data_IF_016300463537
#
_entry.id   IF_016300463537
#
_cell.length_a   1.000
_cell.length_b   1.000
_cell.length_c   1.000
_cell.angle_alpha   90.00
_cell.angle_beta   90.00
_cell.angle_gamma   90.00
#
_symmetry.space_group_name_H-M   'P 1'
#
loop_
_entity.id
_entity.type
_entity.pdbx_description
1 polymer ?
#
# COMPACT_ATOMS: atom_id res chain seq x y z
N UNK A 1 72.17 -31.88 -2.28
CA UNK A 1 72.10 -30.64 -1.83
C UNK A 1 70.54 -30.64 -2.02
N UNK A 2 69.13 -31.21 -1.37
CA UNK A 2 68.23 -31.33 -2.31
C UNK A 2 66.97 -30.30 -1.62
N UNK A 3 66.54 -29.54 -2.82
CA UNK A 3 65.97 -28.61 -2.03
C UNK A 3 64.44 -28.95 -2.34
N UNK A 4 63.69 -28.82 -1.39
CA UNK A 4 62.16 -28.94 -0.79
C UNK A 4 61.82 -27.80 -1.17
N UNK A 5 60.67 -28.20 -2.13
CA UNK A 5 59.61 -27.08 -2.72
C UNK A 5 58.27 -27.82 -1.53
N UNK A 6 58.26 -26.31 -1.09
CA UNK A 6 56.84 -26.24 0.23
C UNK A 6 55.79 -25.89 -0.58
N UNK A 7 54.76 -26.66 -1.60
CA UNK A 7 53.40 -26.05 -1.48
C UNK A 7 52.26 -25.91 -0.67
N UNK A 8 52.36 -24.72 -0.82
CA UNK A 8 51.14 -24.45 0.37
C UNK A 8 49.20 -23.92 -0.43
N UNK A 9 49.22 -24.74 0.17
CA UNK A 9 47.60 -25.62 -0.60
C UNK A 9 46.76 -24.04 0.00
N UNK A 10 46.48 -23.08 -0.55
CA UNK A 10 45.23 -22.14 -0.29
C UNK A 10 43.75 -22.44 -0.62
N UNK A 11 43.08 -22.60 0.88
CA UNK A 11 42.26 -23.17 1.34
C UNK A 11 40.80 -22.08 0.79
N UNK A 12 40.74 -21.91 -0.52
CA UNK A 12 38.99 -20.78 -1.53
C UNK A 12 37.31 -21.50 -0.35
N UNK A 13 37.24 -21.01 0.96
CA UNK A 13 36.46 -21.20 1.40
C UNK A 13 35.66 -20.57 0.62
N UNK A 14 34.63 -20.89 -0.16
CA UNK A 14 33.08 -20.55 -0.83
C UNK A 14 32.34 -20.00 -0.07
N UNK A 15 32.44 -18.85 0.27
CA UNK A 15 31.21 -17.95 1.32
C UNK A 15 29.88 -18.29 0.05
N UNK A 16 29.09 -19.24 0.90
CA UNK A 16 27.37 -19.49 0.37
C UNK A 16 26.64 -18.40 0.51
N UNK A 17 26.20 -17.81 -0.95
CA UNK A 17 25.33 -16.40 -0.15
C UNK A 17 24.34 -17.17 0.67
N UNK A 18 23.44 -16.24 1.66
CA UNK A 18 22.48 -16.66 2.24
C UNK A 18 21.74 -16.87 1.59
N UNK A 19 20.67 -18.08 1.58
CA UNK A 19 19.47 -18.80 1.21
C UNK A 19 18.62 -18.28 1.80
N UNK A 20 17.60 -17.59 0.59
CA UNK A 20 16.40 -17.13 1.39
C UNK A 20 15.62 -17.87 1.88
N UNK A 21 15.09 -18.35 3.33
CA UNK A 21 14.39 -19.14 3.71
C UNK A 21 12.73 -19.07 2.83
N UNK A 22 12.96 -20.52 2.21
CA UNK A 22 11.23 -21.47 1.48
C UNK A 22 10.60 -21.30 2.34
N UNK A 23 9.95 -20.01 1.10
CA UNK A 23 8.52 -19.57 1.48
C UNK A 23 7.47 -20.87 1.57
N UNK A 24 6.62 -20.81 2.46
CA UNK A 24 6.00 -21.81 2.29
C UNK A 24 5.20 -21.85 1.28
N UNK A 25 5.34 -22.92 0.17
CA UNK A 25 5.00 -22.73 -1.23
C UNK A 25 3.22 -23.33 -1.22
N UNK A 26 2.41 -22.27 -1.01
CA UNK A 26 1.24 -22.86 -1.48
C UNK A 26 0.90 -22.77 -2.94
N UNK A 27 0.52 -23.73 -3.32
CA UNK A 27 0.61 -24.06 -4.77
C UNK A 27 -0.07 -22.91 -5.77
N UNK A 28 -0.89 -22.32 -4.50
CA UNK A 28 -1.68 -21.32 -5.73
C UNK A 28 -1.16 -19.81 -5.37
N UNK A 29 0.08 -19.28 -4.60
CA UNK A 29 0.49 -18.15 -4.09
C UNK A 29 1.95 -18.33 -4.55
N UNK A 30 2.97 -17.44 -5.43
CA UNK A 30 3.81 -17.20 -5.63
C UNK A 30 4.25 -16.04 -5.17
N UNK A 31 5.29 -15.48 -4.80
CA UNK A 31 6.23 -14.60 -4.05
C UNK A 31 6.82 -14.08 -5.29
N UNK A 32 7.19 -12.42 -5.26
CA UNK A 32 7.88 -12.24 -6.30
C UNK A 32 8.38 -10.70 -5.77
N UNK A 33 10.19 -9.86 -5.86
CA UNK A 33 10.32 -9.06 -5.23
C UNK A 33 10.72 -7.97 -6.48
N UNK A 34 9.47 -6.77 -6.18
CA UNK A 34 9.59 -5.54 -6.97
C UNK A 34 10.87 -4.64 -6.73
N UNK A 35 11.29 -4.18 -5.67
CA UNK A 35 12.00 -3.56 -5.37
C UNK A 35 13.02 -4.09 -4.05
N UNK A 36 13.99 -4.56 -4.27
CA UNK A 36 15.16 -5.38 -2.79
C UNK A 36 15.76 -3.88 -2.43
N UNK A 37 15.87 -3.86 -1.18
CA UNK A 37 16.93 -2.71 -0.60
C UNK A 37 18.02 -3.00 -0.36
N UNK A 38 18.81 -1.91 -0.52
CA UNK A 38 20.33 -1.74 -0.67
C UNK A 38 21.08 -0.67 0.51
N UNK A 39 21.93 -1.13 0.72
CA UNK A 39 22.90 0.19 0.89
C UNK A 39 22.64 1.44 0.66
N UNK A 40 22.46 1.36 -0.80
CA UNK A 40 22.03 3.68 -0.63
C UNK A 40 20.25 3.65 -0.95
N UNK A 41 19.88 2.58 -0.70
CA UNK A 41 17.95 2.56 -1.07
C UNK A 41 17.69 1.22 -0.25
N UNK A 42 17.09 1.90 1.66
CA UNK A 42 17.06 0.84 2.36
C UNK A 42 15.88 0.61 2.77
N UNK A 43 14.92 1.41 1.88
CA UNK A 43 13.52 1.54 2.01
C UNK A 43 12.76 1.42 0.99
N UNK A 44 11.51 0.39 0.57
CA UNK A 44 10.88 0.65 -1.02
C UNK A 44 9.23 0.11 -0.45
N UNK A 45 8.53 0.66 -0.58
CA UNK A 45 7.29 -0.02 -0.23
C UNK A 45 5.90 1.32 -0.69
N UNK A 46 4.61 0.83 -0.30
CA UNK A 46 3.55 1.89 -0.33
C UNK A 46 3.62 1.42 -1.88
N UNK A 47 3.14 0.69 -2.28
CA UNK A 47 2.81 0.49 -4.08
C UNK A 47 1.31 0.49 -4.67
N UNK A 48 1.37 1.09 -5.24
CA UNK A 48 -0.27 0.99 -6.45
C UNK A 48 -0.21 0.42 -7.81
N UNK A 49 -1.01 -0.24 -8.30
CA UNK A 49 -0.73 -1.24 -9.43
C UNK A 49 -2.09 -0.82 -10.43
N UNK A 50 -1.51 0.07 -11.72
CA UNK A 50 -2.10 -0.17 -13.29
C UNK A 50 -2.02 -0.49 -13.93
N UNK A 51 -2.94 -1.44 -15.29
CA UNK A 51 -2.69 -1.24 -16.14
C UNK A 51 -2.69 -0.61 -17.39
N UNK A 52 -1.44 -0.71 -18.33
CA UNK A 52 -1.02 0.85 -18.93
C UNK A 52 -2.04 0.21 -20.07
N UNK A 53 -2.47 1.38 -21.04
CA UNK A 53 -3.33 0.56 -22.58
C UNK A 53 -2.29 0.15 -23.11
N UNK A 54 -1.37 -0.56 -23.19
CA UNK A 54 -0.68 -1.82 -23.83
C UNK A 54 -0.37 -3.12 -23.54
N UNK A 55 -1.76 -2.83 -22.03
CA UNK A 55 -1.99 -4.30 -21.93
C UNK A 55 -0.30 -4.67 -20.44
N UNK A 56 0.26 -3.74 -20.28
CA UNK A 56 1.34 -4.05 -19.37
C UNK A 56 0.99 -3.56 -18.31
N UNK A 57 1.37 -4.16 -16.71
CA UNK A 57 1.69 -3.59 -15.91
C UNK A 57 2.37 -2.31 -15.40
N UNK A 58 2.05 -1.31 -14.30
CA UNK A 58 2.67 -0.48 -13.75
C UNK A 58 2.39 -0.42 -12.27
N UNK A 59 4.26 -0.82 -11.92
CA UNK A 59 3.45 -0.46 -10.43
C UNK A 59 4.60 1.15 -10.19
N UNK A 60 3.80 2.17 -9.26
CA UNK A 60 4.60 3.06 -9.02
C UNK A 60 4.67 2.87 -7.18
N UNK A 61 5.85 3.16 -6.90
CA UNK A 61 6.13 2.74 -5.09
C UNK A 61 7.11 4.09 -5.28
N UNK A 62 7.03 4.32 -3.20
CA UNK A 62 7.95 5.43 -3.06
C UNK A 62 9.64 4.28 -2.36
N UNK A 63 10.30 5.05 -2.38
CA UNK A 63 11.81 4.80 -2.70
C UNK A 63 12.37 5.49 -1.89
N UNK A 64 13.04 5.26 -0.49
CA UNK A 64 13.63 6.22 0.29
C UNK A 64 15.42 5.79 0.34
N UNK A 65 16.26 7.06 0.58
CA UNK A 65 17.65 7.24 0.41
C UNK A 65 17.92 7.26 1.41
N UNK A 66 19.51 6.39 1.33
CA UNK A 66 20.29 6.13 2.79
C UNK A 66 20.71 7.80 3.25
N UNK A 67 20.66 7.82 4.46
CA UNK A 67 21.09 9.56 4.85
C UNK A 67 20.59 9.58 6.26
N UNK A 68 20.64 10.90 6.77
CA UNK A 68 19.64 11.48 8.23
C UNK A 68 18.29 10.77 8.06
N UNK A 69 18.18 10.24 9.00
CA UNK A 69 16.92 9.23 9.08
C UNK A 69 16.05 8.46 8.05
N UNK A 70 17.03 7.42 7.51
CA UNK A 70 17.13 6.43 6.15
C UNK A 70 16.54 6.02 6.85
N UNK A 71 15.27 5.22 6.30
CA UNK A 71 14.13 3.86 6.39
C UNK A 71 13.13 4.79 7.22
N UNK A 72 13.02 5.96 7.93
CA UNK A 72 11.96 6.28 8.59
C UNK A 72 11.05 7.52 7.52
N UNK A 73 10.11 7.41 7.81
CA UNK A 73 8.90 8.68 6.92
C UNK A 73 9.66 10.01 7.01
N UNK A 74 10.65 10.59 7.57
CA UNK A 74 11.13 11.96 7.27
C UNK A 74 12.37 11.60 6.37
N UNK A 75 12.49 10.69 6.45
CA UNK A 75 14.17 10.65 5.66
C UNK A 75 13.34 11.03 3.77
N UNK A 76 14.93 11.07 3.32
CA UNK A 76 14.55 11.50 1.42
C UNK A 76 13.62 10.48 0.71
N UNK A 77 13.02 10.39 -0.22
CA UNK A 77 11.76 9.52 -0.61
C UNK A 77 11.33 10.24 -1.76
N UNK A 78 11.38 9.58 -3.35
CA UNK A 78 10.85 9.71 -4.02
C UNK A 78 10.09 8.98 -4.94
N UNK A 79 8.98 9.12 -6.17
CA UNK A 79 8.04 8.31 -6.29
C UNK A 79 8.57 7.45 -7.55
N UNK A 80 8.76 6.52 -7.87
CA UNK A 80 9.24 5.64 -8.68
C UNK A 80 8.48 4.88 -9.04
N UNK A 81 8.76 3.96 -10.81
CA UNK A 81 8.14 2.78 -11.09
C UNK A 81 8.84 1.86 -11.81
N UNK A 82 8.24 0.64 -11.84
CA UNK A 82 8.90 -0.31 -12.89
C UNK A 82 7.71 -0.97 -13.63
N UNK A 83 7.67 -1.17 -14.81
CA UNK A 83 7.15 -2.42 -15.54
C UNK A 83 6.83 -4.07 -15.71
N UNK A 84 5.73 -4.58 -15.61
CA UNK A 84 5.78 -5.71 -16.14
C UNK A 84 5.12 -6.26 -17.27
N UNK A 85 5.46 -7.23 -17.63
CA UNK A 85 5.29 -7.59 -19.46
C UNK A 85 4.42 -8.97 -19.20
N UNK A 86 4.39 -9.59 -17.86
CA UNK A 86 4.16 -10.72 -17.64
C UNK A 86 3.10 -10.97 -16.45
N UNK A 87 2.42 -10.36 -16.25
CA UNK A 87 1.13 -10.32 -15.25
C UNK A 87 1.74 -10.56 -13.89
N UNK A 88 2.94 -9.51 -13.46
CA UNK A 88 3.51 -9.28 -12.28
C UNK A 88 4.43 -10.17 -11.82
N UNK A 89 4.94 -11.15 -12.59
CA UNK A 89 5.61 -12.26 -12.39
C UNK A 89 7.10 -11.74 -12.71
N UNK A 90 8.01 -10.42 -13.16
CA UNK A 90 9.16 -9.89 -13.27
C UNK A 90 8.38 -8.11 -13.12
N UNK A 91 9.51 -7.53 -12.72
CA UNK A 91 9.38 -6.01 -12.87
C UNK A 91 10.75 -5.61 -13.39
N UNK A 92 10.61 -4.46 -14.29
CA UNK A 92 11.46 -3.99 -15.38
C UNK A 92 11.73 -3.09 -15.33
N UNK A 93 13.16 -1.72 -15.91
CA UNK A 93 12.74 -0.55 -16.52
C UNK A 93 12.59 0.30 -15.04
N UNK A 94 13.37 0.35 -14.18
CA UNK A 94 12.95 0.82 -13.02
C UNK A 94 13.37 3.01 -13.56
N UNK A 95 12.11 3.51 -12.91
CA UNK A 95 12.05 5.08 -13.39
C UNK A 95 11.49 5.95 -12.40
N UNK A 96 12.50 7.17 -12.16
CA UNK A 96 12.20 7.71 -11.04
C UNK A 96 10.99 9.29 -11.91
N UNK A 97 9.55 8.90 -11.12
CA UNK A 97 8.65 10.07 -11.76
C UNK A 97 7.99 11.15 -11.29
N UNK A 98 8.64 11.05 -9.50
CA UNK A 98 8.25 12.58 -9.15
C UNK A 98 9.64 12.66 -8.03
N UNK A 99 10.41 13.56 -8.57
CA UNK A 99 11.55 14.21 -7.23
C UNK A 99 10.76 15.01 -6.37
N UNK A 100 12.00 15.63 -5.39
CA UNK A 100 11.29 15.85 -4.10
C UNK A 100 11.52 17.21 -4.47
N UNK A 101 10.65 18.20 -4.31
CA UNK A 101 10.53 19.50 -5.27
C UNK A 101 11.72 20.95 -4.00
N UNK A 102 12.12 21.40 -4.54
CA UNK A 102 12.92 22.72 -3.39
C UNK A 102 12.10 23.19 -2.29
N UNK A 103 12.88 22.29 -1.09
CA UNK A 103 12.22 22.92 0.10
C UNK A 103 11.26 21.72 0.81
N UNK A 104 11.03 21.01 0.22
CA UNK A 104 10.20 19.59 0.37
C UNK A 104 10.79 18.82 1.60
N UNK A 105 10.70 18.08 2.55
CA UNK A 105 11.03 17.24 2.68
C UNK A 105 11.59 15.75 2.16
N UNK A 106 10.37 15.44 1.35
CA UNK A 106 10.28 14.10 0.82
C UNK A 106 9.17 14.05 -0.05
N UNK A 107 9.07 12.63 -0.83
CA UNK A 107 7.57 12.80 -2.25
C UNK A 107 6.89 11.31 -1.41
N UNK A 108 5.52 11.22 -1.19
CA UNK A 108 5.56 10.09 -0.91
C UNK A 108 4.14 9.42 -0.92
N UNK A 109 3.36 7.88 -0.62
CA UNK A 109 2.36 7.41 -0.49
C UNK A 109 1.79 7.37 -1.82
N UNK A 110 2.05 7.12 -3.20
CA UNK A 110 1.79 7.40 -4.90
C UNK A 110 0.42 6.32 -4.92
N UNK A 111 -0.47 7.15 -5.76
CA UNK A 111 -1.60 5.95 -5.98
C UNK A 111 -1.93 5.92 -7.24
N UNK A 112 -2.07 5.09 -7.82
CA UNK A 112 -2.01 5.02 -9.70
C UNK A 112 -3.44 4.89 -10.23
N UNK A 113 -4.01 5.29 -10.99
CA UNK A 113 -4.88 4.86 -11.65
C UNK A 113 -5.28 5.15 -12.84
N UNK A 114 -6.06 4.29 -13.82
CA UNK A 114 -6.19 4.36 -15.39
C UNK A 114 -7.66 4.20 -14.84
N UNK A 115 -8.12 5.44 -15.48
CA UNK A 115 -9.60 5.56 -15.84
C UNK A 115 -10.14 4.86 -16.59
N UNK A 116 -12.05 4.50 -16.61
CA UNK A 116 -12.40 4.01 -17.91
C UNK A 116 -12.25 4.49 -18.66
N UNK A 117 -12.27 5.84 -19.12
CA UNK A 117 -11.72 6.63 -20.21
C UNK A 117 -10.29 6.42 -20.57
N UNK A 118 -9.56 5.91 -19.85
CA UNK A 118 -8.06 5.43 -20.74
C UNK A 118 -7.19 6.46 -19.74
N UNK A 119 -7.59 7.57 -19.16
CA UNK A 119 -6.42 8.67 -18.40
C UNK A 119 -5.40 7.55 -17.73
N UNK A 120 -4.67 8.24 -17.26
CA UNK A 120 -3.60 7.63 -16.27
C UNK A 120 -3.41 8.55 -15.23
N UNK A 121 -3.82 8.80 -14.28
CA UNK A 121 -3.75 9.81 -12.96
C UNK A 121 -2.58 9.24 -12.06
N UNK A 122 -1.99 10.11 -11.56
CA UNK A 122 -1.04 9.32 -9.96
C UNK A 122 -1.25 10.48 -9.11
N UNK A 123 -1.45 10.37 -8.08
CA UNK A 123 -1.24 11.14 -6.86
C UNK A 123 -0.45 10.97 -5.94
N UNK A 124 0.41 11.94 -5.37
CA UNK A 124 1.49 11.97 -4.72
C UNK A 124 1.36 13.09 -3.53
N UNK A 125 2.12 12.57 -2.09
CA UNK A 125 2.19 13.56 -1.50
C UNK A 125 3.48 13.72 -0.87
N UNK A 126 3.44 15.71 -1.22
CA UNK A 126 4.60 16.37 -0.52
C UNK A 126 4.40 16.23 0.48
N UNK A 127 5.11 16.11 1.76
CA UNK A 127 6.11 16.14 3.08
C UNK A 127 6.50 17.58 2.96
N UNK A 128 5.87 18.51 4.08
CA UNK A 128 7.17 19.81 3.92
C UNK A 128 8.05 19.60 5.63
N UNK A 129 8.61 20.71 5.59
CA UNK A 129 9.92 20.62 6.45
C UNK A 129 9.55 20.38 7.47
N UNK A 130 9.72 20.25 8.50
CA UNK A 130 9.13 19.81 10.06
C UNK A 130 8.19 18.72 10.20
N UNK A 131 7.70 18.30 8.85
CA UNK A 131 6.83 17.10 8.76
C UNK A 131 5.49 17.31 9.98
N UNK A 132 5.00 18.71 9.52
CA UNK A 132 4.07 19.46 10.25
C UNK A 132 2.85 19.56 9.40
N UNK A 133 3.20 19.81 7.57
CA UNK A 133 1.97 19.97 6.81
C UNK A 133 2.57 18.95 5.48
N UNK A 134 1.49 19.10 4.75
CA UNK A 134 1.68 18.09 3.53
C UNK A 134 1.05 19.05 2.43
N UNK A 135 0.82 18.31 0.96
CA UNK A 135 0.26 19.02 -0.02
C UNK A 135 -0.21 17.34 -1.03
N UNK A 136 -1.11 17.17 -1.15
CA UNK A 136 -1.71 16.15 -1.99
C UNK A 136 -1.65 16.91 -3.22
N UNK A 137 -0.71 16.21 -4.05
CA UNK A 137 -0.58 16.51 -5.63
C UNK A 137 -0.92 15.72 -6.63
N UNK A 138 -1.75 15.90 -8.13
CA UNK A 138 -2.28 15.28 -8.96
C UNK A 138 -0.90 15.61 -10.25
N UNK A 139 -0.90 14.14 -11.13
CA UNK A 139 -0.19 14.22 -12.16
C UNK A 139 -1.47 13.72 -12.88
N UNK A 140 -0.75 13.46 -14.17
CA UNK A 140 -1.96 12.83 -15.56
C UNK A 140 -0.23 12.72 -16.49
N UNK A 141 -0.45 11.24 -17.26
CA UNK A 141 -0.06 11.17 -18.40
C UNK A 141 -0.58 10.88 -19.66
N UNK A 142 -0.28 11.74 -20.73
CA UNK A 142 -0.66 11.50 -22.17
C UNK A 142 0.12 10.75 -22.61
N UNK A 143 1.15 10.31 -22.17
CA UNK A 143 1.91 9.38 -23.58
C UNK A 143 2.08 8.09 -22.85
N UNK A 144 0.84 7.21 -22.40
CA UNK A 144 0.63 5.34 -21.97
C UNK A 144 1.83 5.32 -20.65
N UNK A 145 1.68 6.55 -19.30
CA UNK A 145 2.70 6.48 -18.31
C UNK A 145 4.38 6.63 -18.59
N UNK A 146 5.14 6.71 -19.77
CA UNK A 146 6.10 7.22 -19.85
C UNK A 146 6.38 8.66 -19.38
N UNK A 147 5.59 9.26 -18.93
CA UNK A 147 5.76 10.68 -18.17
C UNK A 147 4.49 11.25 -17.66
N UNK A 148 4.78 11.91 -16.74
CA UNK A 148 3.70 11.95 -15.62
C UNK A 148 3.85 13.45 -15.53
N UNK A 149 2.89 14.64 -16.03
CA UNK A 149 2.56 16.53 -15.70
C UNK A 149 1.79 16.49 -14.50
N UNK A 150 1.74 17.64 -13.58
CA UNK A 150 1.44 18.28 -13.01
C UNK A 150 -0.20 18.58 -13.58
N UNK A 151 -1.08 18.04 -12.91
CA UNK A 151 -2.66 18.83 -13.14
C UNK A 151 -3.11 19.99 -12.18
N UNK A 152 -2.36 20.01 -11.01
CA UNK A 152 -2.81 20.64 -10.07
C UNK A 152 -2.85 19.65 -8.26
N UNK A 153 -3.48 20.49 -7.46
CA UNK A 153 -3.45 19.80 -5.80
C UNK A 153 -5.13 19.42 -5.69
N UNK A 154 -4.78 18.53 -4.98
CA UNK A 154 -6.70 17.78 -4.45
C UNK A 154 -6.41 18.77 -2.79
N UNK A 155 -5.06 18.88 -2.11
CA UNK A 155 -5.29 19.65 -1.34
C UNK A 155 -3.60 20.15 -0.66
N UNK A 156 -3.95 21.34 -0.42
CA UNK A 156 -2.90 22.42 -0.06
C UNK A 156 -2.09 22.75 1.32
N UNK A 157 -0.87 22.70 1.31
CA UNK A 157 -0.12 23.23 2.61
C UNK A 157 -1.50 24.43 3.59
N UNK A 158 -2.13 25.13 2.56
CA UNK A 158 -2.75 26.48 3.46
C UNK A 158 -4.07 26.07 4.19
N UNK A 159 -4.28 24.78 3.77
CA UNK A 159 -5.46 24.16 4.44
C UNK A 159 -5.11 23.72 6.25
N UNK A 160 -4.08 23.56 6.96
CA UNK A 160 -3.07 23.73 8.25
C UNK A 160 -3.22 22.27 8.44
N UNK A 161 -3.38 21.09 7.60
CA UNK A 161 -3.38 19.96 8.70
C UNK A 161 -2.13 18.87 7.59
N UNK A 162 -2.13 18.30 8.60
CA UNK A 162 -0.92 16.81 7.80
C UNK A 162 -1.86 15.72 7.36
N UNK A 163 -1.53 15.86 6.12
CA UNK A 163 -2.47 14.34 5.43
C UNK A 163 -1.17 13.31 5.35
N UNK A 164 -1.89 12.41 4.96
CA UNK A 164 -1.21 11.49 5.01
C UNK A 164 -1.69 10.34 4.08
N UNK A 165 -1.14 10.06 3.32
CA UNK A 165 -2.07 8.88 2.30
C UNK A 165 -2.55 7.29 2.94
N UNK A 166 -3.36 7.16 2.77
CA UNK A 166 -3.47 5.23 2.61
C UNK A 166 -2.63 4.70 1.94
N UNK A 167 -2.41 3.41 2.11
CA UNK A 167 -1.86 2.31 0.89
C UNK A 167 -3.08 2.40 -0.53
N UNK A 168 -2.88 2.36 -1.82
CA UNK A 168 -4.26 1.86 -2.30
C UNK A 168 -5.51 2.37 -2.49
N UNK A 169 -5.30 4.17 -2.78
CA UNK A 169 -6.70 4.17 -2.58
C UNK A 169 -7.55 5.06 -3.28
N UNK A 170 -6.81 5.37 -4.68
CA UNK A 170 -7.56 6.13 -5.62
C UNK A 170 -8.55 4.73 -6.74
N UNK A 171 -10.03 5.68 -7.16
CA UNK A 171 -10.44 4.31 -7.14
C UNK A 171 -11.33 5.53 -8.26
N UNK A 172 -11.98 4.80 -9.42
CA UNK A 172 -13.11 5.24 -9.87
C UNK A 172 -14.35 4.72 -9.47
N UNK A 173 -15.28 5.01 -9.26
CA UNK A 173 -16.45 4.35 -9.27
C UNK A 173 -17.25 4.12 -10.39
N UNK A 174 -18.49 3.14 -10.12
CA UNK A 174 -19.12 2.54 -11.25
C UNK A 174 -19.60 3.92 -11.82
N UNK A 175 -20.61 5.16 -11.20
CA UNK A 175 -20.73 6.57 -11.71
C UNK A 175 -19.70 7.24 -12.64
N UNK A 176 -18.25 6.95 -12.69
CA UNK A 176 -17.27 7.88 -13.06
C UNK A 176 -17.23 8.65 -11.82
N UNK A 177 -17.12 9.04 -10.70
CA UNK A 177 -16.76 9.57 -9.58
C UNK A 177 -15.47 8.93 -9.28
N UNK A 178 -14.06 9.90 -9.02
CA UNK A 178 -13.08 9.49 -8.48
C UNK A 178 -13.26 9.83 -6.97
N UNK A 179 -12.49 8.70 -6.47
CA UNK A 179 -12.97 8.91 -5.20
C UNK A 179 -11.20 8.35 -4.03
N UNK A 180 -10.82 9.43 -3.21
CA UNK A 180 -9.54 8.76 -2.60
C UNK A 180 -10.11 8.91 -0.55
N UNK A 181 -9.44 7.70 -0.52
CA UNK A 181 -9.47 8.30 0.80
C UNK A 181 -7.84 8.46 1.40
N UNK A 182 -8.53 9.36 2.71
CA UNK A 182 -7.30 10.31 3.30
C UNK A 182 -7.31 10.35 4.37
N UNK A 183 -6.34 10.26 5.43
CA UNK A 183 -6.06 10.68 6.56
C UNK A 183 -5.22 12.16 7.12
N UNK A 184 -5.63 12.19 8.45
CA UNK A 184 -4.85 13.33 8.54
C UNK A 184 -5.36 13.89 10.57
N UNK A 185 -4.55 15.19 10.50
CA UNK A 185 -5.32 15.95 11.73
C UNK A 185 -4.65 16.91 12.07
N UNK A 186 -4.90 17.74 13.11
CA UNK A 186 -4.28 18.62 13.22
C UNK A 186 -2.65 18.48 14.45
N UNK A 187 -1.46 18.94 14.47
CA UNK A 187 -0.85 18.77 15.19
C UNK A 187 0.59 17.65 14.91
N UNK A 188 1.43 17.02 15.44
CA UNK A 188 2.86 16.43 14.91
C UNK A 188 2.09 14.81 14.71
N UNK A 189 2.57 14.31 13.27
CA UNK A 189 2.12 12.73 13.06
C UNK A 189 2.22 12.00 14.01
N UNK A 190 2.59 12.10 15.42
CA UNK A 190 3.04 10.80 16.20
C UNK A 190 2.00 11.10 17.30
N UNK A 191 1.39 12.47 17.58
CA UNK A 191 0.64 12.65 18.72
C UNK A 191 -0.89 13.07 18.28
N UNK A 192 -1.27 13.14 17.15
CA UNK A 192 -2.24 13.87 16.30
C UNK A 192 -3.52 13.04 16.28
N UNK A 193 -4.50 13.31 16.79
CA UNK A 193 -5.72 12.16 16.85
C UNK A 193 -6.41 12.64 14.94
N UNK A 194 -6.41 11.14 14.42
CA UNK A 194 -6.17 11.17 12.76
C UNK A 194 -8.31 11.32 12.77
N UNK A 195 -8.36 11.96 11.98
CA UNK A 195 -9.40 11.56 10.85
C UNK A 195 -9.28 10.71 10.04
N UNK A 196 -10.92 10.51 9.25
CA UNK A 196 -9.96 9.91 7.68
C UNK A 196 -11.50 10.85 6.78
N UNK A 197 -11.39 10.87 5.93
CA UNK A 197 -12.28 11.41 4.76
C UNK A 197 -11.99 10.88 3.65
N UNK A 198 -13.03 11.39 2.36
CA UNK A 198 -12.66 10.37 1.40
C UNK A 198 -12.51 12.46 0.90
N UNK A 199 -11.96 12.55 -0.51
CA UNK A 199 -11.88 13.68 -1.51
C UNK A 199 -12.60 12.57 -2.46
N UNK A 200 -13.36 13.28 -3.60
CA UNK A 200 -14.09 13.26 -4.23
C UNK A 200 -14.24 14.10 -5.45
N UNK A 201 -13.81 13.32 -6.86
CA UNK A 201 -14.05 14.87 -8.10
C UNK A 201 -15.43 13.78 -9.11
N UNK A 202 -16.24 14.53 -9.44
CA UNK A 202 -17.16 14.61 -10.34
C UNK A 202 -17.09 15.11 -12.10
N UNK A 203 -15.93 15.56 -11.95
CA UNK A 203 -15.01 16.20 -13.25
C UNK A 203 -14.22 15.64 -13.77
N UNK A 204 -13.87 14.20 -13.32
CA UNK A 204 -12.18 13.57 -13.91
C UNK A 204 -11.11 14.21 -13.65
N UNK A 205 -11.05 14.76 -11.74
CA UNK A 205 -9.87 15.63 -11.02
C UNK A 205 -9.82 16.66 -11.17
N UNK A 206 -10.80 17.64 -12.02
CA UNK A 206 -10.18 19.08 -12.68
C UNK A 206 -10.92 19.55 -10.77
N UNK A 207 -11.44 19.07 -10.56
CA UNK A 207 -12.36 19.52 -9.05
C UNK A 207 -12.72 18.89 -7.51
N UNK A 208 -12.00 19.08 -6.85
CA UNK A 208 -11.95 17.95 -5.51
C UNK A 208 -13.31 18.50 -4.05
N UNK A 209 -13.79 17.94 -3.87
CA UNK A 209 -14.70 18.26 -2.82
C UNK A 209 -14.55 17.02 -1.90
N UNK A 210 -15.03 17.34 0.01
CA UNK A 210 -14.13 16.20 1.08
C UNK A 210 -15.82 15.69 1.33
N UNK A 211 -15.64 14.64 1.65
CA UNK A 211 -16.55 14.03 2.55
C UNK A 211 -16.46 14.37 4.14
N UNK A 212 -17.88 14.28 5.12
CA UNK A 212 -17.95 14.24 6.17
C UNK A 212 -16.76 13.34 6.81
N UNK A 213 -15.72 14.10 8.30
CA UNK A 213 -14.77 13.36 8.98
C UNK A 213 -15.47 11.54 9.24
N UNK A 214 -14.41 10.94 9.21
CA UNK A 214 -14.87 9.67 10.37
C UNK A 214 -13.55 9.64 11.56
N UNK A 215 -14.62 10.02 12.75
CA UNK A 215 -13.28 9.64 13.92
C UNK A 215 -13.98 8.78 14.67
N UNK A 216 -12.77 8.33 15.01
CA UNK A 216 -12.62 6.94 16.10
C UNK A 216 -11.91 7.47 17.40
N UNK A 217 -12.21 6.70 18.65
CA UNK A 217 -11.08 6.93 19.74
C UNK A 217 -9.82 6.91 19.79
N UNK A 218 -8.64 7.57 20.85
CA UNK A 218 -7.05 6.82 20.99
C UNK A 218 -6.96 7.41 19.46
N UNK A 219 -5.89 7.27 18.64
CA UNK A 219 -5.76 7.78 17.69
C UNK A 219 -6.01 8.15 16.48
N UNK A 220 -7.51 7.43 16.39
CA UNK A 220 -8.78 8.14 15.52
C UNK A 220 -8.72 6.85 14.50
N UNK A 221 -9.08 6.96 13.68
CA UNK A 221 -9.44 6.65 12.17
C UNK A 221 -7.98 6.80 11.27
N UNK A 222 -7.64 5.70 10.26
CA UNK A 222 -6.50 5.94 9.23
C UNK A 222 -6.58 4.84 8.32
N UNK A 223 -6.01 5.34 7.39
CA UNK A 223 -5.77 4.35 6.04
C UNK A 223 -7.18 3.76 5.58
N UNK A 224 -8.12 4.26 4.74
CA UNK A 224 -9.18 4.29 4.81
C UNK A 224 -8.65 3.05 2.80
N UNK A 225 -9.43 1.97 3.22
CA UNK A 225 -9.41 1.50 2.04
C UNK A 225 -10.67 1.13 1.56
N UNK A 226 -11.56 0.94 0.39
CA UNK A 226 -12.63 1.08 -0.44
C UNK A 226 -12.91 0.06 -1.14
N UNK A 227 -14.26 0.00 -1.42
CA UNK A 227 -14.93 -1.34 -2.25
C UNK A 227 -16.13 -0.65 -2.43
N UNK A 228 -16.60 -0.74 -4.22
CA UNK A 228 -17.96 -0.48 -4.32
C UNK A 228 -18.85 -1.99 -4.95
N UNK A 229 -20.11 -1.89 -4.20
CA UNK A 229 -21.23 -2.77 -4.70
C UNK A 229 -21.84 -2.57 -5.72
N UNK A 230 -22.95 -3.48 -6.07
CA UNK A 230 -23.54 -3.22 -7.37
C UNK A 230 -24.64 -2.50 -7.34
N UNK A 231 -25.33 -2.16 -6.34
CA UNK A 231 -26.10 -1.36 -5.43
C UNK A 231 -25.62 0.23 -5.26
N UNK A 232 -24.01 0.32 -5.98
CA UNK A 232 -23.68 2.08 -5.73
C UNK A 232 -23.18 2.33 -3.88
N UNK A 233 -23.64 1.28 -3.24
CA UNK A 233 -23.17 1.37 -1.78
C UNK A 233 -21.23 1.13 -1.76
N UNK A 234 -20.92 1.92 -0.39
CA UNK A 234 -19.55 1.83 -0.47
C UNK A 234 -19.19 1.38 0.71
N UNK A 235 -18.06 0.50 1.20
CA UNK A 235 -17.50 -0.33 1.94
C UNK A 235 -16.11 0.32 2.17
N UNK A 236 -15.45 1.17 3.29
CA UNK A 236 -14.42 1.50 3.74
C UNK A 236 -13.98 0.13 5.02
N UNK A 237 -12.67 -0.15 4.98
CA UNK A 237 -12.09 -0.66 5.86
C UNK A 237 -11.30 0.27 6.75
N UNK A 238 -10.77 0.41 8.12
CA UNK A 238 -10.12 2.09 8.98
C UNK A 238 -8.89 0.64 9.29
N UNK A 239 -7.86 1.46 9.32
CA UNK A 239 -7.13 1.14 10.67
C UNK A 239 -7.10 2.02 11.77
N UNK A 240 -7.03 1.10 12.75
CA UNK A 240 -7.47 1.58 13.93
C UNK A 240 -6.69 1.20 15.19
N UNK A 241 -6.31 1.80 16.65
CA UNK A 241 -5.90 1.25 17.91
C UNK A 241 -6.80 0.15 18.79
N UNK A 242 -7.98 -0.18 18.00
CA UNK A 242 -8.81 -0.92 19.51
C UNK A 242 -9.30 -2.05 18.62
N UNK A 243 -8.38 -2.82 17.97
CA UNK A 243 -8.35 -4.14 18.31
C UNK A 243 -8.22 -4.96 16.72
N UNK A 244 -8.56 -4.27 15.99
CA UNK A 244 -8.96 -4.42 14.63
C UNK A 244 -9.23 -3.94 13.70
N UNK A 245 -9.43 -3.84 12.54
CA UNK A 245 -10.22 -3.31 11.55
C UNK A 245 -11.56 -2.47 11.91
N UNK A 246 -11.68 -1.24 11.66
CA UNK A 246 -13.47 -0.79 11.15
C UNK A 246 -14.13 -0.74 10.26
N UNK A 247 -15.31 -0.90 10.26
CA UNK A 247 -15.70 -0.59 8.66
C UNK A 247 -17.01 0.58 8.83
N UNK A 248 -17.02 1.48 8.18
CA UNK A 248 -17.81 2.63 7.50
C UNK A 248 -18.48 2.13 6.27
N UNK A 249 -20.26 2.55 6.28
CA UNK A 249 -20.61 2.78 4.94
C UNK A 249 -20.73 4.15 4.37
N UNK A 250 -21.38 3.95 2.93
CA UNK A 250 -21.75 4.92 2.48
C UNK A 250 -23.04 4.71 1.37
N UNK A 251 -23.97 5.23 1.19
CA UNK A 251 -24.94 5.02 0.38
C UNK A 251 -25.07 6.18 -0.39
N UNK A 252 -23.89 7.08 -0.72
CA UNK A 252 -24.31 8.48 -1.58
C UNK A 252 -23.29 8.53 -2.48
N UNK A 253 -22.67 7.57 -2.80
CA UNK A 253 -21.23 7.31 -3.70
C UNK A 253 -20.03 8.36 -2.74
N UNK A 254 -19.76 7.95 -1.58
CA UNK A 254 -18.95 8.44 -0.84
C UNK A 254 -18.74 10.21 -0.25
N UNK A 255 -19.92 10.56 -0.49
CA UNK A 255 -20.05 11.82 0.44
C UNK A 255 -20.34 12.15 1.84
N UNK A 256 -21.26 11.04 2.31
CA UNK A 256 -20.99 11.38 3.90
C UNK A 256 -21.02 9.62 3.58
N UNK A 257 -20.49 9.33 5.35
CA UNK A 257 -20.23 8.06 5.82
C UNK A 257 -20.80 7.99 7.34
N UNK A 258 -21.08 6.71 6.97
CA UNK A 258 -22.18 6.18 8.54
C UNK A 258 -20.43 6.32 10.14
N UNK A 259 -21.22 6.27 10.90
CA UNK A 259 -20.53 5.43 12.13
C UNK A 259 -19.61 4.53 11.66
N UNK A 260 -18.44 4.41 12.27
CA UNK A 260 -17.72 3.18 11.97
C UNK A 260 -18.50 2.32 13.14
N UNK A 261 -18.23 1.13 12.61
CA UNK A 261 -18.64 -0.37 13.23
C UNK A 261 -17.24 -0.95 13.25
N UNK A 262 -17.09 -2.25 14.12
CA UNK A 262 -16.06 -3.24 14.73
C UNK A 262 -16.64 -4.55 13.35
N UNK A 263 -15.67 -4.68 12.67
CA UNK A 263 -15.55 -5.60 11.56
C UNK A 263 -15.74 -7.32 12.39
N UNK A 264 -15.31 -7.53 13.58
CA UNK A 264 -15.55 -8.96 14.04
C UNK A 264 -14.21 -9.58 14.02
N UNK A 265 -12.85 -9.09 13.06
CA UNK A 265 -11.72 -9.26 13.16
C UNK A 265 -10.85 -8.99 13.81
N UNK A 266 -9.65 -9.62 14.45
CA UNK A 266 -8.57 -8.97 15.36
C UNK A 266 -7.69 -8.33 14.55
N UNK A 267 -6.89 -8.04 15.22
CA UNK A 267 -5.40 -7.11 14.73
C UNK A 267 -5.30 -6.45 15.51
N UNK A 268 -3.38 -6.05 15.09
CA UNK A 268 -3.11 -5.04 15.60
C UNK A 268 -3.28 -3.66 15.09
N UNK A 269 -2.26 -2.45 15.23
CA UNK A 269 -2.50 -1.45 14.69
C UNK A 269 -2.17 -0.79 12.58
N UNK A 270 -2.45 -2.05 11.90
CA UNK A 270 -1.65 -1.69 10.55
C UNK A 270 -2.76 -1.80 9.45
N UNK A 271 -2.10 -0.97 8.32
CA UNK A 271 -3.41 -0.73 7.12
C UNK A 271 -3.54 -2.21 6.61
N UNK A 272 -5.01 -2.02 6.31
CA UNK A 272 -5.61 -2.87 5.78
C UNK A 272 -5.70 -2.70 4.08
N UNK A 273 -5.97 -3.66 2.55
CA UNK A 273 -6.51 -3.78 1.45
C UNK A 273 -8.21 -4.51 1.53
N UNK A 274 -9.08 -3.77 1.42
CA UNK A 274 -10.38 -3.97 0.83
C UNK A 274 -10.22 -3.67 -0.59
N UNK A 275 -11.04 -5.45 -1.04
CA UNK A 275 -11.19 -5.01 -2.60
C UNK A 275 -12.60 -5.93 -3.03
N UNK A 276 -12.86 -5.74 -4.07
CA UNK A 276 -14.08 -6.39 -4.20
C UNK A 276 -13.67 -7.87 -5.13
N UNK A 277 -14.44 -9.01 -5.10
CA UNK A 277 -13.91 -10.15 -5.30
C UNK A 277 -14.09 -9.87 -7.26
N UNK A 278 -13.47 -10.17 -8.32
CA UNK A 278 -13.73 -10.04 -9.38
C UNK A 278 -14.77 -11.25 -9.78
N UNK A 279 -15.70 -10.90 -10.15
CA UNK A 279 -16.83 -12.51 -11.00
C UNK A 279 -17.76 -12.84 -9.75
N UNK A 280 -17.77 -11.80 -8.48
CA UNK A 280 -18.47 -12.11 -7.45
C UNK A 280 -19.42 -10.94 -7.15
N UNK A 281 -20.08 -10.94 -5.90
CA UNK A 281 -20.67 -9.84 -5.39
C UNK A 281 -19.83 -9.67 -3.84
N UNK A 282 -18.63 -10.52 -3.89
CA UNK A 282 -18.13 -10.80 -2.14
C UNK A 282 -16.91 -9.40 -2.18
N UNK A 283 -16.43 -9.31 -1.03
CA UNK A 283 -15.73 -8.54 -0.68
C UNK A 283 -14.53 -9.49 -0.03
N UNK A 284 -13.28 -9.36 -0.34
CA UNK A 284 -12.13 -9.75 0.40
C UNK A 284 -11.59 -8.40 1.12
N UNK A 285 -10.30 -8.77 2.25
CA UNK A 285 -10.17 -7.85 3.20
C UNK A 285 -8.73 -8.61 3.10
N UNK A 286 -7.35 -8.12 2.92
CA UNK A 286 -6.44 -8.26 3.77
C UNK A 286 -5.73 -7.73 4.54
N UNK A 287 -5.33 -8.23 5.73
CA UNK A 287 -5.23 -7.70 6.98
C UNK A 287 -3.94 -8.61 7.77
N UNK A 288 -3.66 -7.95 9.01
CA UNK A 288 -2.50 -8.60 9.87
C UNK A 288 -3.35 -9.17 11.02
N UNK A 289 -3.80 -10.49 10.95
CA UNK A 289 -4.57 -11.23 11.87
C UNK A 289 -3.55 -11.82 12.97
N UNK A 290 -3.60 -10.89 13.57
CA UNK A 290 -2.68 -10.56 14.74
C UNK A 290 -3.38 -10.76 16.30
N UNK A 291 -3.15 -11.12 17.70
CA UNK A 291 -3.70 -10.88 19.03
C UNK A 291 -3.12 -9.81 19.22
N UNK A 292 -4.48 -8.70 19.93
CA UNK A 292 -4.24 -7.58 20.13
C UNK A 292 -3.25 -7.57 21.44
N UNK A 293 -2.71 -6.45 21.61
CA UNK A 293 -1.35 -6.50 22.49
C UNK A 293 -0.98 -4.87 22.79
N UNK A 294 -1.42 -4.22 23.66
CA UNK A 294 -2.08 -2.72 24.50
C UNK A 294 -0.24 -2.46 24.61
N UNK A 295 0.56 -3.60 24.67
CA UNK A 295 2.25 -3.45 25.12
C UNK A 295 2.87 -3.32 23.81
N UNK A 296 2.50 -3.67 23.02
CA UNK A 296 3.33 -3.90 21.66
C UNK A 296 3.12 -2.17 20.87
N UNK A 297 4.03 -2.12 19.74
CA UNK A 297 4.11 -0.91 19.33
C UNK A 297 3.21 -0.48 18.33
N UNK A 298 2.61 -1.62 17.79
CA UNK A 298 1.55 -1.34 16.68
C UNK A 298 0.27 -1.99 17.44
N UNK A 299 0.47 -2.40 18.68
CA UNK A 299 -0.95 -3.02 19.84
C UNK A 299 -0.85 -4.24 18.98
N UNK A 300 -0.12 -4.94 17.97
CA UNK A 300 -0.37 -6.25 17.83
C UNK A 300 1.00 -6.39 16.42
N UNK A 301 1.17 -7.83 16.10
CA UNK A 301 2.03 -7.73 15.37
C UNK A 301 1.88 -7.81 13.69
N UNK A 302 2.39 -7.38 13.18
CA UNK A 302 2.54 -7.26 11.54
C UNK A 302 2.71 -8.78 10.86
N UNK A 303 1.89 -9.92 11.37
CA UNK A 303 2.00 -11.21 10.80
C UNK A 303 0.95 -11.84 11.50
N UNK A 304 0.70 -12.87 11.46
CA UNK A 304 0.67 -13.23 9.71
C UNK A 304 -0.38 -11.92 8.70
N UNK A 305 0.07 -12.11 7.43
CA UNK A 305 -0.65 -11.50 6.34
C UNK A 305 -1.68 -12.13 6.35
N UNK A 306 -3.06 -12.10 6.07
CA UNK A 306 -4.12 -12.83 6.17
C UNK A 306 -4.95 -12.25 5.14
N UNK A 307 -5.94 -13.32 4.69
CA UNK A 307 -7.08 -12.83 3.85
C UNK A 307 -8.64 -13.22 4.88
N UNK A 308 -9.40 -12.59 4.71
CA UNK A 308 -11.06 -13.07 5.03
C UNK A 308 -11.94 -12.38 3.56
N UNK A 309 -12.98 -13.24 3.82
CA UNK A 309 -13.62 -13.03 2.82
C UNK A 309 -15.59 -12.48 3.06
N UNK A 310 -15.75 -11.91 2.92
CA UNK A 310 -17.25 -11.48 2.70
C UNK A 310 -18.22 -12.09 1.83
N UNK A 311 -19.00 -12.26 2.10
CA UNK A 311 -20.48 -12.89 0.89
C UNK A 311 -21.58 -11.63 1.43
N UNK A 312 -21.77 -11.38 2.00
CA UNK A 312 -22.74 -10.40 2.53
C UNK A 312 -22.51 -8.95 2.99
N UNK A 313 -21.47 -8.19 2.19
CA UNK A 313 -20.95 -7.03 2.32
C UNK A 313 -20.28 -6.71 3.28
N UNK A 314 -19.14 -7.44 4.19
CA UNK A 314 -18.91 -6.83 5.39
C UNK A 314 -19.37 -7.17 6.84
N UNK A 315 -20.91 -7.73 6.77
CA UNK A 315 -21.52 -7.81 8.22
C UNK A 315 -20.72 -9.29 8.74
N UNK A 316 -20.34 -9.95 7.87
CA UNK A 316 -19.70 -11.25 8.33
C UNK A 316 -18.24 -11.53 7.63
N UNK A 317 -17.76 -12.25 8.39
CA UNK A 317 -16.39 -12.58 7.36
C UNK A 317 -15.62 -13.78 7.84
N UNK A 318 -15.37 -14.64 6.81
CA UNK A 318 -14.66 -15.79 6.99
C UNK A 318 -12.83 -15.49 6.62
N UNK A 319 -12.15 -16.47 7.08
CA UNK A 319 -11.16 -16.58 6.86
C UNK A 319 -10.46 -17.41 5.81
N UNK A 320 -9.98 -16.74 4.86
CA UNK A 320 -9.57 -18.20 3.38
C UNK A 320 -8.35 -17.87 4.21
N UNK A 321 -7.16 -17.52 4.57
CA UNK A 321 -6.02 -18.21 4.81
C UNK A 321 -4.94 -17.50 4.91
N UNK A 322 -4.02 -17.70 5.09
CA UNK A 322 -2.15 -17.00 5.51
C UNK A 322 -2.05 -16.83 3.95
N UNK A 323 -1.28 -15.77 3.93
CA UNK A 323 -0.44 -15.19 2.75
C UNK A 323 0.89 -15.90 3.05
N UNK A 324 1.10 -15.28 4.55
CA UNK A 324 2.26 -15.25 4.82
C UNK A 324 2.54 -14.78 6.46
N UNK A 325 3.63 -15.68 6.94
CA UNK A 325 3.34 -15.98 8.37
C UNK A 325 4.72 -16.07 8.84
N UNK A 326 5.67 -15.82 8.55
CA UNK A 326 7.26 -15.62 9.61
C UNK A 326 6.67 -14.47 10.23
N UNK A 327 6.75 -15.61 11.55
CA UNK A 327 6.73 -14.64 12.85
C UNK A 327 7.92 -13.63 13.10
N UNK A 328 9.07 -13.86 12.74
CA UNK A 328 10.18 -12.87 12.58
C UNK A 328 10.40 -12.14 11.67
N UNK A 329 9.22 -11.38 10.81
CA UNK A 329 8.80 -10.77 9.90
C UNK A 329 7.89 -9.79 10.14
N UNK A 330 7.62 -9.09 9.16
CA UNK A 330 6.76 -8.04 9.22
C UNK A 330 5.75 -7.45 7.89
N UNK A 331 4.69 -7.41 7.47
CA UNK A 331 4.47 -7.57 5.88
C UNK A 331 3.19 -6.13 6.36
N UNK A 332 3.15 -5.84 5.31
CA UNK A 332 2.47 -4.22 5.76
C UNK A 332 1.95 -3.47 4.30
N UNK A 333 1.44 -2.12 4.53
CA UNK A 333 1.16 -1.30 3.07
C UNK A 333 0.86 -1.86 2.19
N UNK A 334 -0.03 -2.44 1.93
CA UNK A 334 -0.98 -3.58 0.97
C UNK A 334 -1.61 -2.83 0.17
N UNK A 335 -1.09 -2.71 -1.31
CA UNK A 335 -2.02 -2.56 -2.57
C UNK A 335 -2.55 -3.97 -2.95
N UNK A 336 -3.72 -3.96 -3.68
CA UNK A 336 -4.21 -5.66 -4.36
C UNK A 336 -4.75 -5.25 -5.90
N UNK A 337 -4.25 -5.22 -6.84
CA UNK A 337 -4.72 -5.03 -8.10
C UNK A 337 -5.04 -6.53 -8.91
N UNK A 338 -6.42 -6.66 -9.38
CA UNK A 338 -6.22 -8.16 -9.95
C UNK A 338 -6.44 -7.66 -11.70
N UNK A 339 -6.04 -9.17 -12.30
CA UNK A 339 -5.74 -8.99 -13.03
C UNK A 339 -7.13 -9.02 -13.80
N UNK A 340 -7.01 -9.40 -15.62
CA UNK A 340 -8.21 -9.60 -16.54
C UNK A 340 -9.12 -11.19 -16.11
N UNK A 341 -8.00 -11.64 -15.55
CA UNK A 341 -8.04 -13.40 -15.12
C UNK A 341 -8.97 -13.89 -13.81
N UNK A 342 -8.78 -12.38 -12.97
CA UNK A 342 -9.06 -12.11 -11.88
C UNK A 342 -8.35 -12.81 -10.59
N UNK A 343 -7.03 -12.97 -11.03
CA UNK A 343 -5.74 -13.63 -10.70
C UNK A 343 -5.79 -12.17 -9.69
N UNK A 344 -5.23 -12.21 -8.44
CA UNK A 344 -4.76 -11.14 -7.55
C UNK A 344 -2.95 -10.44 -7.46
N UNK A 345 -2.66 -9.49 -7.58
CA UNK A 345 -0.91 -9.31 -7.10
C UNK A 345 -1.09 -8.43 -6.07
N UNK A 346 -1.13 -9.27 -4.75
CA UNK A 346 -1.07 -8.32 -3.79
C UNK A 346 0.53 -8.02 -2.83
N UNK A 347 0.74 -6.51 -3.65
CA UNK A 347 2.33 -5.93 -2.85
C UNK A 347 2.12 -5.48 -1.29
N UNK A 348 2.81 -5.63 -0.94
CA UNK A 348 3.27 -5.33 0.44
C UNK A 348 4.17 -4.99 0.99
N UNK A 349 5.02 -4.06 1.85
CA UNK A 349 5.66 -4.12 2.95
C UNK A 349 6.79 -5.78 3.26
N UNK A 350 7.79 -5.80 2.74
CA UNK A 350 8.79 -6.92 3.74
C UNK A 350 9.65 -6.41 4.41
N UNK A 351 9.28 -6.46 5.99
CA UNK A 351 10.98 -6.84 6.52
C UNK A 351 11.18 -7.55 7.44
N UNK A 352 12.87 -8.19 7.44
CA UNK A 352 13.27 -8.70 8.58
C UNK A 352 14.61 -9.19 8.73
N UNK A 353 14.81 -8.84 10.24
CA UNK A 353 13.71 -8.99 11.45
C UNK A 353 12.58 -8.06 11.18
N UNK A 354 11.73 -8.17 11.59
CA UNK A 354 10.75 -6.76 11.69
C UNK A 354 11.23 -5.80 12.75
N UNK A 355 10.50 -4.48 12.18
CA UNK A 355 11.18 -3.11 12.59
C UNK A 355 12.80 -2.79 11.98
N UNK A 356 13.42 -3.90 11.29
CA UNK A 356 14.61 -3.21 10.58
C UNK A 356 14.46 -2.48 9.50
N UNK A 357 14.35 -0.97 9.88
CA UNK A 357 14.49 0.22 8.94
C UNK A 357 14.96 0.10 7.57
N UNK A 358 16.44 -0.21 8.16
CA UNK A 358 17.27 -0.32 7.12
C UNK A 358 17.27 -1.59 5.84
N UNK A 359 16.58 -2.44 6.14
CA UNK A 359 15.97 -3.29 4.91
C UNK A 359 14.63 -3.79 4.80
N UNK A 360 13.65 -2.63 4.27
CA UNK A 360 12.65 -2.70 3.55
C UNK A 360 12.16 -2.78 1.99
N UNK A 361 11.89 -4.15 1.97
CA UNK A 361 11.57 -4.23 0.59
C UNK A 361 10.20 -4.22 0.03
N UNK A 362 10.10 -3.64 -1.16
CA UNK A 362 8.76 -4.29 -2.18
C UNK A 362 8.61 -5.62 -2.71
N UNK A 363 7.07 -5.96 -1.91
CA UNK A 363 7.42 -7.33 -2.85
C UNK A 363 5.66 -7.55 -3.13
N UNK A 364 5.57 -8.88 -3.58
CA UNK A 364 4.27 -8.92 -4.04
C UNK A 364 3.69 -10.29 -4.29
N UNK A 365 2.36 -10.61 -3.48
CA UNK A 365 1.82 -12.09 -3.95
C UNK A 365 1.09 -12.30 -5.17
N UNK A 366 1.55 -13.22 -5.80
CA UNK A 366 0.41 -13.33 -7.34
C UNK A 366 -0.09 -14.48 -6.37
N UNK A 367 -1.29 -14.19 -6.51
CA UNK A 367 -2.96 -15.24 -6.05
C UNK A 367 -3.46 -15.37 -7.02
N UNK A 368 -3.57 -16.88 -7.23
CA UNK A 368 -4.61 -17.23 -8.21
C UNK A 368 -5.94 -17.09 -7.88
N UNK A 369 -6.86 -16.98 -8.91
CA UNK A 369 -8.28 -16.51 -8.55
C UNK A 369 -9.04 -17.65 -7.32
N UNK A 370 -8.80 -19.22 -7.94
CA UNK A 370 -9.08 -20.52 -6.91
C UNK A 370 -8.80 -20.09 -5.89
N UNK A 371 -7.85 -19.88 -5.31
CA UNK A 371 -7.65 -19.80 -4.21
C UNK A 371 -8.75 -18.65 -3.26
N UNK A 372 -8.96 -17.81 -3.63
CA UNK A 372 -9.88 -17.22 -2.95
C UNK A 372 -11.28 -17.72 -2.44
N UNK A 373 -11.48 -19.05 -3.06
CA UNK A 373 -12.65 -20.05 -3.08
C UNK A 373 -12.30 -20.88 -1.72
N UNK A 374 -11.36 -20.93 -1.43
CA UNK A 374 -11.08 -21.86 -0.56
C UNK A 374 -10.58 -23.42 -0.92
N UNK A 375 -10.33 -23.65 -1.50
CA UNK A 375 -9.96 -25.05 -2.31
C UNK A 375 -8.31 -25.12 -2.36
#
# INVERSE_FOLDING_TARGET
MSRLLLLVLVAITAFSAPTVPAFDQQPSIQHVTIERATKNTPRSDTASIAQLPDDRLMVVYHKYESGTRSGHDHGVCRIWSKVSEDDGKTWCHPRMLVDVAKGDMNVQAPALLRTKAGALLLISLRAHPKGNSSTMCLFGSTNGGKSFSPRGFLWSRSNGQLLQGGTSSLLELKSGRLLLPYHGGAGNQWKQKNSVWCLYSDDGGKSWQRSNPIDLSKRGAMEGSVAEFDNETLLMSLRTQLGGPFLARSVDAGRTWCKPVVSGLEGGESGTCLRRLPGSGDVILFFNNSKYNKDHHHFGERTPLTCARSADQGKTWRIIGNILADPRAEYTNLDCFFTSQGDAILTYMYARPAWNRDRIQLNAALIARRWFDGS
#
